data_IF_071763661638
#
_entry.id   IF_071763661638
#
_cell.length_a   1.000
_cell.length_b   1.000
_cell.length_c   1.000
_cell.angle_alpha   90.00
_cell.angle_beta   90.00
_cell.angle_gamma   90.00
#
_symmetry.space_group_name_H-M   'P 1'
#
loop_
_entity.id
_entity.type
_entity.pdbx_description
1 polymer ?
#
# COMPACT_ATOMS: atom_id res chain seq x y z
N UNK A 1 -12.21 34.30 8.54
CA UNK A 1 -11.15 32.69 8.41
C UNK A 1 -11.78 31.60 8.75
N UNK A 2 -12.54 30.91 7.51
CA UNK A 2 -12.54 29.29 7.51
C UNK A 2 -11.78 28.99 7.88
N UNK A 3 -11.73 27.94 9.21
CA UNK A 3 -10.77 26.86 9.54
C UNK A 3 -10.88 25.95 8.79
N UNK A 4 -10.64 25.80 7.47
CA UNK A 4 -10.43 24.56 7.20
C UNK A 4 -9.43 23.17 7.53
N UNK A 5 -10.00 22.78 8.05
CA UNK A 5 -9.61 21.61 9.34
C UNK A 5 -8.63 20.74 8.73
N UNK A 6 -7.52 21.17 9.19
CA UNK A 6 -6.59 20.63 8.21
C UNK A 6 -6.33 19.59 9.49
N UNK A 7 -6.26 18.31 8.59
CA UNK A 7 -5.63 16.78 8.89
C UNK A 7 -4.58 16.78 9.08
N UNK A 8 -4.37 16.23 10.49
CA UNK A 8 -3.51 16.23 11.03
C UNK A 8 -2.58 15.01 10.54
N UNK A 9 -1.25 15.50 10.38
CA UNK A 9 -0.33 14.71 9.70
C UNK A 9 0.19 13.47 9.94
N UNK A 10 -0.15 13.16 10.95
CA UNK A 10 -0.22 11.49 11.94
C UNK A 10 -1.16 10.61 11.24
N UNK A 11 -2.27 10.67 11.09
CA UNK A 11 -3.11 10.25 10.07
C UNK A 11 -2.59 9.96 8.59
N UNK A 12 -1.90 11.22 8.26
CA UNK A 12 -1.98 10.45 6.92
C UNK A 12 0.04 9.62 6.90
N UNK A 13 0.72 10.02 7.72
CA UNK A 13 1.41 8.52 7.75
C UNK A 13 1.22 7.79 8.34
N UNK A 14 0.13 7.50 9.04
CA UNK A 14 -0.21 6.41 9.46
C UNK A 14 -0.96 5.54 8.40
N UNK A 15 -2.09 6.32 7.73
CA UNK A 15 -2.39 5.47 6.74
C UNK A 15 -1.27 5.33 5.38
N UNK A 16 -0.69 5.45 5.50
CA UNK A 16 0.95 5.77 4.26
C UNK A 16 1.24 4.48 4.98
N UNK A 17 1.52 3.67 6.09
CA UNK A 17 2.15 2.55 7.12
C UNK A 17 1.30 1.82 6.92
N UNK A 18 0.05 1.90 6.47
CA UNK A 18 -0.93 0.46 6.76
C UNK A 18 -1.13 0.15 5.55
N UNK A 19 -1.05 1.10 4.46
CA UNK A 19 -1.20 0.96 2.79
C UNK A 19 0.24 0.00 2.68
N UNK A 20 1.25 0.49 3.22
CA UNK A 20 2.53 0.14 2.49
C UNK A 20 2.24 -1.50 3.44
N UNK A 21 2.18 -1.71 4.28
CA UNK A 21 2.20 -3.15 5.36
C UNK A 21 1.29 -4.00 4.43
N UNK A 22 0.00 -3.31 3.96
CA UNK A 22 -0.75 -4.39 3.28
C UNK A 22 -0.86 -4.87 2.24
N UNK A 23 -0.36 -4.00 1.36
CA UNK A 23 0.30 -3.97 0.02
C UNK A 23 1.69 -4.95 -0.04
N UNK A 24 2.36 -4.46 1.04
CA UNK A 24 3.54 -5.61 1.24
C UNK A 24 3.39 -7.01 1.32
N UNK A 25 2.37 -7.46 2.79
CA UNK A 25 2.20 -8.75 2.92
C UNK A 25 0.93 -9.20 1.84
N UNK A 26 0.14 -8.65 1.36
CA UNK A 26 -0.71 -9.21 0.07
C UNK A 26 0.04 -9.23 -0.82
N UNK A 27 0.28 -8.57 -1.47
CA UNK A 27 0.83 -8.60 -2.64
C UNK A 27 1.90 -9.76 -2.86
N UNK A 28 2.81 -9.29 -2.00
CA UNK A 28 4.47 -10.09 -1.84
C UNK A 28 4.23 -11.78 -1.36
N UNK A 29 2.91 -12.18 -0.76
CA UNK A 29 2.68 -13.46 -0.18
C UNK A 29 1.92 -14.26 -1.83
N UNK A 30 0.79 -13.39 -2.29
CA UNK A 30 0.59 -13.64 -3.56
C UNK A 30 1.28 -13.93 -5.00
N UNK A 31 2.23 -12.74 -5.06
CA UNK A 31 3.82 -13.01 -5.85
C UNK A 31 4.56 -14.89 -5.21
N UNK A 32 5.09 -14.75 -4.33
CA UNK A 32 5.42 -15.34 -3.44
C UNK A 32 4.72 -17.27 -3.64
N UNK A 33 3.46 -17.29 -3.60
CA UNK A 33 2.70 -18.63 -3.83
C UNK A 33 2.68 -18.84 -5.15
N UNK A 34 2.37 -17.27 -6.06
CA UNK A 34 2.45 -18.16 -7.35
C UNK A 34 3.86 -18.57 -8.33
N UNK A 35 4.34 -17.74 -7.54
CA UNK A 35 6.53 -18.47 -8.06
C UNK A 35 7.11 -19.16 -7.36
N UNK A 36 6.20 -20.34 -5.98
CA UNK A 36 7.36 -20.98 -5.64
C UNK A 36 8.01 -20.52 -4.04
N UNK A 37 7.76 -19.53 -4.13
CA UNK A 37 8.87 -18.47 -2.65
C UNK A 37 8.27 -18.21 -1.64
N UNK A 38 7.60 -19.04 -1.42
CA UNK A 38 6.86 -18.98 -0.03
C UNK A 38 7.96 -20.00 0.98
N UNK A 39 7.75 -19.07 2.52
CA UNK A 39 9.17 -19.76 2.83
C UNK A 39 8.43 -20.05 4.28
N UNK A 40 8.88 -20.86 5.14
CA UNK A 40 8.25 -20.92 6.70
C UNK A 40 7.53 -19.84 7.73
N UNK A 41 8.62 -18.61 7.10
CA UNK A 41 8.04 -17.60 7.91
C UNK A 41 7.64 -16.48 7.08
N UNK A 42 7.06 -16.50 6.08
CA UNK A 42 6.26 -15.71 4.66
C UNK A 42 6.76 -16.23 3.40
N UNK A 43 7.77 -15.12 2.96
CA UNK A 43 8.09 -15.19 1.29
C UNK A 43 9.60 -14.85 1.74
N UNK A 44 10.23 -14.67 0.43
CA UNK A 44 11.50 -14.48 -0.21
C UNK A 44 11.36 -14.49 -1.40
N UNK A 45 11.45 -13.15 -2.29
CA UNK A 45 10.91 -12.86 -3.17
C UNK A 45 13.16 -12.88 -4.40
N UNK A 46 13.58 -13.14 -4.96
CA UNK A 46 14.81 -12.91 -5.64
C UNK A 46 14.14 -12.52 -7.06
N UNK A 47 15.67 -12.19 -7.79
CA UNK A 47 15.41 -11.83 -9.00
C UNK A 47 14.14 -11.43 -9.96
N UNK A 48 13.53 -11.89 -10.31
CA UNK A 48 12.32 -11.95 -11.68
C UNK A 48 10.67 -11.73 -10.93
N UNK A 49 10.79 -12.64 -9.35
CA UNK A 49 9.60 -12.05 -8.64
C UNK A 49 9.69 -11.30 -8.03
N UNK A 50 11.07 -10.61 -7.33
CA UNK A 50 11.09 -9.60 -6.73
C UNK A 50 10.62 -8.38 -7.87
N UNK A 51 11.00 -7.57 -9.05
CA UNK A 51 11.03 -6.72 -10.20
C UNK A 51 9.22 -7.05 -10.26
N UNK A 52 8.43 -7.95 -10.39
CA UNK A 52 7.08 -8.37 -10.34
C UNK A 52 6.48 -7.58 -8.89
N UNK A 53 7.18 -7.85 -7.89
CA UNK A 53 6.13 -7.49 -6.71
C UNK A 53 6.63 -6.02 -6.39
N UNK A 54 7.52 -5.04 -6.97
CA UNK A 54 7.39 -3.89 -6.78
C UNK A 54 6.96 -3.14 -7.76
N UNK A 55 6.61 -3.78 -8.95
CA UNK A 55 5.76 -3.17 -10.36
C UNK A 55 4.27 -3.23 -9.91
N UNK A 56 4.24 -4.12 -8.91
CA UNK A 56 2.81 -4.42 -8.34
C UNK A 56 2.69 -3.29 -7.26
N UNK A 57 3.41 -3.06 -6.53
CA UNK A 57 2.96 -2.06 -5.25
C UNK A 57 2.84 -1.05 -5.82
N UNK A 58 3.99 -0.64 -6.79
CA UNK A 58 4.12 0.94 -7.10
C UNK A 58 2.60 0.55 -7.97
N UNK A 59 1.89 -0.19 -8.91
CA UNK A 59 0.67 -0.01 -9.60
C UNK A 59 -1.08 -0.41 -8.24
N UNK A 60 -0.58 -0.51 -7.43
CA UNK A 60 -1.83 -0.19 -6.09
C UNK A 60 -1.64 1.15 -5.86
N UNK A 61 -0.19 1.77 -5.53
CA UNK A 61 -0.12 3.31 -5.07
C UNK A 61 -0.76 4.24 -6.21
N UNK A 62 -0.57 4.14 -7.15
CA UNK A 62 -0.53 5.15 -8.35
C UNK A 62 -1.81 4.70 -8.23
N UNK A 63 -2.89 3.63 -8.80
CA UNK A 63 -4.24 2.85 -9.19
C UNK A 63 -5.12 3.70 -8.48
N UNK A 64 -4.98 3.59 -7.07
CA UNK A 64 -5.64 3.65 -5.49
C UNK A 64 -5.47 5.40 -5.60
N UNK A 65 -4.35 5.50 -5.83
CA UNK A 65 -4.30 7.45 -5.84
C UNK A 65 -4.92 7.84 -6.77
N UNK A 66 -4.80 7.55 -7.99
CA UNK A 66 -5.43 8.41 -9.39
C UNK A 66 -6.57 8.11 -9.71
N UNK A 67 -7.57 6.46 -8.83
CA UNK A 67 -8.71 6.47 -9.53
C UNK A 67 -9.57 6.50 -7.87
N UNK A 68 -8.80 6.76 -6.69
CA UNK A 68 -9.94 6.16 -5.80
C UNK A 68 -10.03 6.85 -5.10
N UNK A 69 -9.22 7.74 -5.06
CA UNK A 69 -9.71 9.69 -4.25
C UNK A 69 -8.80 9.66 -2.99
N UNK A 70 -8.19 8.34 -3.27
CA UNK A 70 -6.47 8.06 -1.65
C UNK A 70 -7.01 6.54 -1.26
N UNK A 71 -5.75 6.02 -0.85
CA UNK A 71 -5.56 4.97 -0.65
C UNK A 71 -6.61 4.12 0.31
N UNK A 72 -6.81 2.37 0.64
CA UNK A 72 -7.65 2.21 1.52
C UNK A 72 -7.56 2.95 2.67
N UNK A 73 -6.54 2.81 3.59
CA UNK A 73 -6.59 3.30 4.67
C UNK A 73 -6.98 4.74 4.77
N UNK A 74 -6.31 5.80 3.28
CA UNK A 74 -6.79 6.93 3.79
C UNK A 74 -8.04 7.17 4.10
N UNK A 75 -8.66 6.45 3.28
CA UNK A 75 -10.52 6.45 3.01
C UNK A 75 -11.26 6.31 4.53
N UNK A 76 -10.51 5.01 5.13
CA UNK A 76 -10.63 4.56 6.33
C UNK A 76 -10.82 5.73 6.83
N UNK A 77 -9.56 6.18 7.43
CA UNK A 77 -8.81 6.98 8.85
C UNK A 77 -9.77 8.51 7.90
N UNK A 78 -10.12 8.82 7.42
CA UNK A 78 -10.56 9.90 6.39
C UNK A 78 -9.57 11.02 6.08
N UNK A 79 -8.68 10.61 5.97
CA UNK A 79 -7.33 11.89 5.53
C UNK A 79 -7.66 12.88 4.59
N UNK A 80 -8.19 12.22 3.39
CA UNK A 80 -8.59 13.00 1.96
C UNK A 80 -8.58 14.50 2.21
N UNK A 81 -7.62 15.56 2.12
CA UNK A 81 -7.64 17.08 1.98
C UNK A 81 -8.85 17.18 1.02
N UNK A 82 -10.35 17.50 1.04
CA UNK A 82 -10.61 18.49 -0.41
C UNK A 82 -9.88 19.72 -0.38
#
# INVERSE_FOLDING_TARGET
>A
MTDGKQVASWRIILAFVLDLLTAFFLIGYVVAAMTGNTSDGGFSLNGGPAIIFFVLIIAYFIGMGRYGGGTIWQRILKTKRR
#
